data_IF_711655972139
#
_entry.id   IF_711655972139
#
_cell.length_a   1.000
_cell.length_b   1.000
_cell.length_c   1.000
_cell.angle_alpha   90.00
_cell.angle_beta   90.00
_cell.angle_gamma   90.00
#
_symmetry.space_group_name_H-M   'P 1'
#
loop_
_entity.id
_entity.type
_entity.pdbx_description
1 polymer ?
#
# COMPACT_ATOMS: atom_id res chain seq x y z
N UNK A 1 8.40 34.00 22.33
CA UNK A 1 8.40 32.55 21.63
C UNK A 1 9.75 32.15 21.56
N UNK A 2 10.47 31.52 21.64
CA UNK A 2 12.01 31.02 21.19
C UNK A 2 11.67 30.49 20.23
N UNK A 3 12.85 30.88 19.40
CA UNK A 3 12.77 30.50 18.06
C UNK A 3 13.14 29.20 17.79
N UNK A 4 13.66 28.31 18.56
CA UNK A 4 13.57 27.11 18.86
C UNK A 4 11.74 26.44 18.87
N UNK A 5 10.94 26.64 19.43
CA UNK A 5 9.85 26.54 19.36
C UNK A 5 8.95 26.67 17.81
N UNK A 6 9.26 28.09 17.65
CA UNK A 6 8.92 28.22 15.97
C UNK A 6 9.45 27.32 15.20
N UNK A 7 10.75 26.89 15.34
CA UNK A 7 11.59 25.74 13.83
C UNK A 7 11.20 24.68 14.42
N UNK A 8 10.62 24.12 15.35
CA UNK A 8 9.89 22.85 15.75
C UNK A 8 8.54 22.65 15.39
N UNK A 9 7.69 23.82 15.65
CA UNK A 9 6.14 24.03 14.70
C UNK A 9 6.43 23.88 12.98
N UNK A 10 7.20 24.47 12.72
CA UNK A 10 7.79 24.41 11.14
C UNK A 10 7.88 23.10 11.15
N UNK A 11 8.70 22.87 11.48
CA UNK A 11 9.13 21.17 10.75
C UNK A 11 7.95 20.41 11.09
N UNK A 12 7.30 20.17 12.39
CA UNK A 12 6.12 19.24 12.40
C UNK A 12 5.15 19.73 11.17
N UNK A 13 4.88 20.85 10.66
CA UNK A 13 3.84 20.93 9.60
C UNK A 13 4.40 20.71 8.83
N UNK A 14 5.67 20.37 8.32
CA UNK A 14 6.18 20.17 6.73
C UNK A 14 6.67 19.59 6.63
N UNK A 15 7.20 18.76 7.93
CA UNK A 15 7.53 17.53 7.63
C UNK A 15 6.77 16.15 6.82
N UNK A 16 6.04 15.88 7.82
CA UNK A 16 5.12 14.94 6.67
C UNK A 16 5.18 15.15 5.11
N UNK A 17 4.09 16.58 5.29
CA UNK A 17 4.13 16.57 3.56
C UNK A 17 5.78 16.77 2.62
N UNK A 18 6.62 16.60 2.83
CA UNK A 18 7.75 16.61 2.38
C UNK A 18 7.96 15.07 1.80
N UNK A 19 7.82 14.49 2.73
CA UNK A 19 8.12 13.35 2.36
C UNK A 19 7.52 12.41 1.24
N UNK A 20 5.83 12.64 1.30
CA UNK A 20 4.94 12.46 0.31
C UNK A 20 5.49 13.40 -1.04
N UNK A 21 5.58 14.35 -0.91
CA UNK A 21 6.70 15.38 -2.21
C UNK A 21 7.71 15.16 -2.35
N UNK A 22 8.55 14.12 -2.15
CA UNK A 22 9.78 13.87 -2.46
C UNK A 22 9.40 12.41 -3.02
N UNK A 23 8.11 11.21 -2.39
CA UNK A 23 7.61 10.49 -3.12
C UNK A 23 7.42 10.58 -4.60
N UNK A 24 6.23 11.32 -4.51
CA UNK A 24 5.81 11.98 -5.71
C UNK A 24 7.04 12.23 -6.55
N UNK A 25 7.60 13.02 -6.48
CA UNK A 25 9.18 13.58 -7.28
C UNK A 25 9.78 12.20 -7.98
N UNK A 26 9.63 11.28 -6.77
CA UNK A 26 10.57 9.71 -7.59
C UNK A 26 9.91 8.83 -8.88
N UNK A 27 8.30 9.07 -8.63
CA UNK A 27 7.36 8.17 -9.05
C UNK A 27 7.38 9.28 -10.23
N UNK A 28 7.42 10.66 -10.83
CA UNK A 28 7.31 11.19 -11.94
C UNK A 28 9.09 11.20 -12.44
N UNK A 29 9.73 10.89 -12.00
CA UNK A 29 11.69 11.09 -12.14
C UNK A 29 11.21 9.32 -13.10
N UNK A 30 10.49 8.45 -12.29
CA UNK A 30 10.88 6.84 -12.83
C UNK A 30 9.52 6.18 -13.82
N UNK A 31 8.90 7.33 -13.79
CA UNK A 31 7.41 7.20 -14.93
C UNK A 31 6.94 5.82 -14.61
N UNK A 32 6.70 5.04 -13.43
CA UNK A 32 6.41 4.28 -12.72
C UNK A 32 5.76 3.88 -11.90
N UNK A 33 4.37 4.16 -11.25
CA UNK A 33 3.43 4.21 -9.86
C UNK A 33 3.20 3.00 -9.50
N UNK A 34 3.18 1.02 -10.00
CA UNK A 34 2.93 0.23 -9.67
C UNK A 34 3.57 -0.55 -8.15
N UNK A 35 4.05 0.60 -7.42
CA UNK A 35 4.77 0.36 -6.03
C UNK A 35 3.88 1.30 -5.42
N UNK A 36 3.16 2.45 -5.51
CA UNK A 36 2.08 2.83 -4.58
C UNK A 36 0.73 2.52 -4.60
N UNK A 37 0.44 2.70 -3.11
CA UNK A 37 -0.82 2.03 -3.12
C UNK A 37 -1.77 3.72 -3.09
N UNK A 38 -3.01 3.57 -4.12
CA UNK A 38 -3.81 4.93 -4.07
C UNK A 38 -4.52 4.64 -2.72
N UNK A 39 -4.78 3.91 -2.24
CA UNK A 39 -5.56 3.57 -0.74
C UNK A 39 -4.93 4.51 0.07
N UNK A 40 -3.76 4.62 0.64
CA UNK A 40 -3.19 4.96 1.11
C UNK A 40 -3.31 6.40 1.08
N UNK A 41 -2.86 6.93 -0.04
CA UNK A 41 -3.66 8.25 -0.26
C UNK A 41 -4.74 8.63 0.31
N UNK A 42 -5.68 7.84 -0.11
CA UNK A 42 -6.97 8.09 0.31
C UNK A 42 -7.65 8.51 1.35
N UNK A 43 -6.86 7.50 2.62
CA UNK A 43 -7.14 6.85 4.02
C UNK A 43 -6.31 8.45 4.52
N UNK A 44 -5.28 9.14 4.05
CA UNK A 44 -4.67 9.68 4.60
C UNK A 44 -5.34 11.39 4.37
N UNK A 45 -5.94 11.36 3.04
CA UNK A 45 -7.05 12.83 2.81
C UNK A 45 -8.23 13.06 3.32
N UNK A 46 -8.69 11.92 3.63
CA UNK A 46 -9.44 11.56 4.54
C UNK A 46 -9.72 12.16 6.03
N UNK A 47 -8.62 11.02 6.62
CA UNK A 47 -8.29 11.44 8.23
C UNK A 47 -7.88 13.24 8.30
N UNK A 48 -7.54 13.85 7.12
CA UNK A 48 -7.24 15.30 7.45
C UNK A 48 -8.05 15.95 7.16
N UNK A 49 -9.68 15.87 6.35
CA UNK A 49 -10.34 16.15 5.88
C UNK A 49 -10.71 16.58 7.11
N UNK A 50 -11.48 15.44 7.89
CA UNK A 50 -12.06 15.16 9.12
C UNK A 50 -11.27 16.13 10.32
N UNK A 51 -9.89 16.03 10.30
CA UNK A 51 -8.89 16.84 11.05
C UNK A 51 -9.43 17.87 11.35
N UNK A 52 -9.58 18.98 9.55
CA UNK A 52 -9.79 20.33 9.80
C UNK A 52 -10.93 20.92 10.40
N UNK A 53 -12.62 20.06 10.40
CA UNK A 53 -13.82 19.78 10.46
C UNK A 53 -13.46 20.02 12.56
N UNK A 54 -12.27 18.79 12.83
CA UNK A 54 -12.52 18.82 14.52
C UNK A 54 -11.76 20.05 14.89
N UNK A 55 -10.82 20.53 14.20
CA UNK A 55 -10.66 21.92 14.70
C UNK A 55 -11.65 22.82 14.64
N UNK A 56 -12.84 23.26 13.94
CA UNK A 56 -13.90 24.35 13.58
C UNK A 56 -14.48 24.01 14.87
N UNK A 57 -14.65 23.14 15.79
CA UNK A 57 -15.08 22.29 16.74
C UNK A 57 -14.02 23.18 18.05
N UNK A 58 -12.72 22.27 18.13
CA UNK A 58 -11.49 22.43 19.64
C UNK A 58 -10.82 23.07 18.64
N UNK A 59 -10.31 24.18 18.78
CA UNK A 59 -9.02 24.83 18.13
C UNK A 59 -7.68 24.13 19.09
N UNK A 60 -7.16 23.57 18.33
CA UNK A 60 -5.36 22.97 18.74
C UNK A 60 -4.54 23.78 18.00
N UNK A 61 -3.29 23.40 17.93
CA UNK A 61 -2.37 24.29 17.59
C UNK A 61 -2.55 24.59 16.28
N UNK A 62 -2.11 25.77 15.63
CA UNK A 62 -2.11 26.04 14.31
C UNK A 62 -1.18 25.12 13.53
N UNK A 63 0.14 24.87 13.64
CA UNK A 63 0.98 24.37 13.02
C UNK A 63 0.32 22.71 12.16
N UNK A 64 -0.39 21.90 13.74
CA UNK A 64 -1.18 20.77 13.26
C UNK A 64 -2.56 21.31 11.83
N UNK A 65 -3.05 22.36 11.50
CA UNK A 65 -4.18 22.71 10.94
C UNK A 65 -3.28 22.76 9.77
N UNK A 66 -2.07 23.48 9.42
CA UNK A 66 -1.11 23.96 8.26
C UNK A 66 -0.44 22.61 8.30
N UNK A 67 0.03 21.73 8.66
CA UNK A 67 0.00 20.12 8.58
C UNK A 67 -0.81 19.30 8.00
N UNK A 68 -2.13 19.60 8.14
CA UNK A 68 -3.04 18.94 7.29
C UNK A 68 -3.50 19.68 5.95
N UNK A 69 -3.81 20.85 5.93
CA UNK A 69 -3.78 21.72 4.58
C UNK A 69 -2.90 21.07 3.49
N UNK A 70 -1.30 21.24 4.24
CA UNK A 70 -0.53 20.72 3.52
C UNK A 70 -0.03 19.30 3.20
N UNK A 71 -0.78 18.21 3.88
CA UNK A 71 -0.98 16.71 3.75
C UNK A 71 -2.27 16.56 2.72
N UNK A 72 -3.19 17.03 2.89
CA UNK A 72 -4.27 17.02 1.40
C UNK A 72 -3.69 17.76 0.40
N UNK A 73 -2.93 18.45 0.64
CA UNK A 73 -2.31 19.56 -1.24
C UNK A 73 -1.44 18.24 -1.49
N UNK A 74 -0.51 17.54 -0.80
CA UNK A 74 0.09 17.05 -1.20
C UNK A 74 -0.09 15.58 -1.64
N UNK A 75 -1.00 14.84 -0.95
CA UNK A 75 -1.78 13.25 -1.41
C UNK A 75 -2.65 13.48 -2.58
N UNK A 76 -3.00 15.02 -2.85
CA UNK A 76 -3.76 15.28 -3.61
C UNK A 76 -2.94 15.15 -5.04
N UNK A 77 -1.56 15.96 -5.07
CA UNK A 77 -0.82 15.59 -6.38
C UNK A 77 -0.33 14.47 -6.23
N UNK A 78 -0.06 13.64 -5.15
CA UNK A 78 0.77 12.30 -5.55
C UNK A 78 -0.57 11.23 -6.63
N UNK A 79 -1.94 11.12 -5.52
CA UNK A 79 -2.56 10.78 -6.42
C UNK A 79 -3.17 10.97 -7.87
N UNK A 80 -2.75 12.28 -8.15
CA UNK A 80 -3.04 13.07 -9.74
C UNK A 80 -2.02 11.79 -10.74
N UNK A 81 -0.59 12.15 -10.49
CA UNK A 81 0.50 11.88 -10.52
C UNK A 81 0.36 10.37 -10.84
N UNK A 82 0.17 9.74 -9.83
CA UNK A 82 -0.12 8.26 -9.74
C UNK A 82 -1.20 7.26 -11.00
N UNK A 83 -2.64 8.35 -10.92
CA UNK A 83 -2.98 8.28 -11.84
C UNK A 83 -2.80 8.50 -12.98
N UNK A 84 -2.12 9.45 -13.38
CA UNK A 84 -1.46 10.24 -14.96
C UNK A 84 -0.49 8.89 -14.96
N UNK A 85 0.58 8.60 -14.48
CA UNK A 85 1.32 7.25 -14.66
C UNK A 85 0.63 5.79 -15.20
N UNK A 86 -0.48 5.45 -14.41
CA UNK A 86 -1.28 4.01 -14.06
C UNK A 86 -0.67 3.61 -15.61
N UNK A 87 -0.39 2.58 -15.46
CA UNK A 87 -0.35 1.46 -16.12
C UNK A 87 -1.34 1.43 -17.38
N UNK A 88 -3.19 1.33 -17.17
CA UNK A 88 -3.85 1.13 -18.06
C UNK A 88 -4.31 2.53 -18.98
N UNK A 89 -3.41 3.49 -18.90
CA UNK A 89 -3.45 4.49 -20.30
C UNK A 89 -2.48 4.10 -21.01
N UNK A 90 -1.32 3.37 -20.78
CA UNK A 90 -0.83 2.04 -22.32
C UNK A 90 -1.51 1.67 -22.64
N UNK A 91 -2.66 1.26 -22.22
CA UNK A 91 -3.46 0.35 -22.99
C UNK A 91 -4.28 0.44 -23.99
N UNK A 92 -4.35 1.90 -24.04
CA UNK A 92 -5.12 2.32 -24.82
C UNK A 92 -4.88 3.03 -26.17
N UNK A 93 -3.44 3.10 -26.57
CA UNK A 93 -2.39 3.50 -27.28
C UNK A 93 -2.03 2.30 -28.56
N UNK A 94 -2.47 0.86 -28.49
CA UNK A 94 -2.31 0.12 -29.32
C UNK A 94 -3.63 -0.01 -29.99
N UNK A 95 -3.72 0.53 -30.75
CA UNK A 95 -5.21 0.31 -32.14
C UNK A 95 -4.54 -1.05 -32.55
N UNK A 96 -5.78 -2.03 -32.32
CA UNK A 96 -6.29 -3.05 -33.17
C UNK A 96 -5.03 -3.48 -34.71
N UNK A 97 -3.78 -4.37 -33.98
CA UNK A 97 -3.59 -4.91 -35.44
C UNK A 97 -4.20 -6.62 -34.88
N UNK A 98 -5.25 -6.90 -35.15
CA UNK A 98 -5.48 -8.78 -35.55
C UNK A 98 -4.72 -8.92 -37.08
N UNK A 99 -3.99 -9.54 -37.25
CA UNK A 99 -3.22 -10.46 -38.70
C UNK A 99 -4.82 -10.76 -38.70
N UNK A 100 -5.33 -10.47 -40.40
CA UNK A 100 -6.15 -11.35 -41.02
C UNK A 100 -5.67 -12.85 -41.52
N UNK A 101 -6.24 -13.34 -40.64
CA UNK A 101 -5.49 -15.10 -41.94
C UNK A 101 -6.64 -14.99 -42.49
N UNK A 102 -6.07 -15.18 -43.95
CA UNK A 102 -6.99 -15.80 -45.18
C UNK A 102 -6.47 -17.25 -45.03
N UNK A 103 -6.92 -18.09 -44.35
CA UNK A 103 -7.25 -19.38 -44.67
C UNK A 103 -8.94 -20.12 -44.26
N UNK A 104 -9.81 -20.42 -45.26
CA UNK A 104 -10.84 -20.99 -44.82
C UNK A 104 -10.66 -23.09 -44.62
N UNK A 105 -11.39 -23.48 -44.00
CA UNK A 105 -11.78 -24.45 -43.56
C UNK A 105 -12.94 -25.47 -43.32
N UNK A 106 -14.22 -25.73 -43.66
CA UNK A 106 -15.25 -26.21 -43.28
C UNK A 106 -14.97 -27.50 -42.55
N UNK A 107 -15.35 -27.99 -41.64
CA UNK A 107 -16.23 -28.57 -41.56
C UNK A 107 -17.14 -28.83 -40.06
N UNK A 108 -18.01 -29.41 -40.40
CA UNK A 108 -20.00 -29.53 -39.81
C UNK A 108 -19.72 -30.86 -38.94
N UNK A 109 -20.42 -31.01 -38.19
CA UNK A 109 -21.47 -31.45 -36.94
C UNK A 109 -20.76 -32.62 -36.85
N UNK A 110 -20.21 -33.10 -35.37
CA UNK A 110 -21.55 -33.36 -34.55
C UNK A 110 -21.47 -33.92 -32.82
N UNK A 111 -22.67 -34.51 -32.53
CA UNK A 111 -22.74 -34.69 -30.84
C UNK A 111 -22.32 -35.82 -30.77
N UNK A 112 -22.55 -36.10 -29.51
CA UNK A 112 -22.24 -37.34 -28.41
C UNK A 112 -20.40 -37.36 -27.69
N UNK A 113 -20.73 -37.88 -26.54
CA UNK A 113 -21.41 -38.58 -25.94
C UNK A 113 -20.65 -38.25 -24.25
N UNK A 114 -21.97 -38.89 -23.35
CA UNK A 114 -21.79 -39.03 -21.79
C UNK A 114 -21.39 -40.30 -21.53
N UNK A 115 -20.11 -40.77 -20.69
CA UNK A 115 -20.36 -41.45 -19.98
C UNK A 115 -19.03 -41.46 -18.90
N UNK A 116 -20.13 -41.62 -17.70
CA UNK A 116 -19.55 -41.87 -16.39
C UNK A 116 -18.88 -42.87 -16.38
N UNK A 117 -17.76 -42.64 -15.14
CA UNK A 117 -17.11 -43.87 -14.18
C UNK A 117 -16.80 -43.49 -12.87
N UNK A 118 -17.76 -44.51 -11.86
CA UNK A 118 -17.42 -44.43 -10.77
C UNK A 118 -16.23 -45.39 -10.55
N UNK A 119 -15.55 -44.73 -8.93
CA UNK A 119 -15.09 -45.68 -7.58
C UNK A 119 -13.74 -45.63 -7.82
N UNK A 120 -13.16 -46.25 -6.31
CA UNK A 120 -14.69 -46.11 -5.53
C UNK A 120 -13.52 -45.54 -4.23
N UNK A 121 -14.28 -45.00 -2.90
CA UNK A 121 -14.43 -44.44 -1.97
C UNK A 121 -12.51 -45.21 -0.72
N UNK A 122 -12.02 -44.68 -0.51
CA UNK A 122 -11.08 -44.60 0.42
C UNK A 122 -11.63 -43.84 1.81
N UNK A 123 -12.26 -44.78 2.26
CA UNK A 123 -12.15 -44.08 4.28
C UNK A 123 -10.46 -43.65 4.96
N UNK A 124 -10.82 -42.27 4.98
CA UNK A 124 -9.90 -42.01 6.34
C UNK A 124 -10.15 -40.57 6.55
N UNK A 125 -9.61 -40.60 8.26
CA UNK A 125 -10.92 -39.84 9.33
C UNK A 125 -10.99 -38.28 9.83
N UNK A 126 -12.37 -37.91 9.69
CA UNK A 126 -12.35 -36.52 10.06
C UNK A 126 -11.27 -35.86 10.73
N UNK A 127 -10.55 -35.13 10.33
CA UNK A 127 -9.96 -33.24 11.77
C UNK A 127 -10.77 -32.71 10.85
N UNK A 128 -11.35 -31.88 11.81
CA UNK A 128 -11.88 -30.44 12.31
C UNK A 128 -10.61 -29.64 11.87
N UNK A 129 -9.97 -28.82 11.20
CA UNK A 129 -9.62 -27.72 11.33
C UNK A 129 -9.97 -26.76 12.03
N UNK A 130 -9.58 -25.99 13.31
CA UNK A 130 -9.64 -25.14 13.42
C UNK A 130 -9.65 -23.89 12.71
N UNK A 131 -10.43 -22.99 12.87
CA UNK A 131 -11.09 -22.23 11.47
C UNK A 131 -9.76 -20.95 11.36
N UNK A 132 -8.18 -21.69 10.91
CA UNK A 132 -7.61 -20.43 10.15
C UNK A 132 -8.05 -20.04 8.79
N UNK A 133 -9.17 -20.82 7.80
CA UNK A 133 -9.36 -19.84 6.81
C UNK A 133 -10.35 -18.67 7.24
N UNK A 134 -11.14 -18.25 8.05
CA UNK A 134 -11.99 -17.08 7.87
C UNK A 134 -11.41 -15.43 8.14
N UNK A 135 -10.25 -15.94 8.63
CA UNK A 135 -8.76 -14.62 8.33
C UNK A 135 -8.41 -14.61 7.14
N UNK A 136 -7.94 -15.32 6.80
CA UNK A 136 -7.02 -15.78 5.22
C UNK A 136 -8.02 -15.49 4.43
N UNK A 137 -9.57 -15.92 4.06
CA UNK A 137 -10.06 -15.39 3.30
C UNK A 137 -11.06 -13.83 3.76
N UNK A 138 -11.22 -13.66 4.89
CA UNK A 138 -11.21 -12.13 4.82
C UNK A 138 -10.29 -11.61 4.17
N UNK A 139 -8.61 -11.70 4.54
CA UNK A 139 -7.27 -10.95 3.85
C UNK A 139 -7.50 -11.07 2.54
N UNK A 140 -8.08 -12.28 1.85
CA UNK A 140 -8.01 -12.89 0.52
C UNK A 140 -8.67 -11.80 -0.31
N UNK A 141 -10.10 -11.18 0.47
CA UNK A 141 -11.49 -10.66 0.35
C UNK A 141 -11.25 -9.45 -0.26
N UNK A 142 -10.10 -8.49 1.10
CA UNK A 142 -9.08 -7.38 0.58
C UNK A 142 -8.20 -7.17 -0.31
N UNK A 143 -7.80 -8.39 -1.04
CA UNK A 143 -6.63 -8.20 -1.74
C UNK A 143 -7.32 -8.72 -3.33
N UNK A 144 -8.18 -9.54 -2.86
CA UNK A 144 -8.77 -9.75 -4.58
C UNK A 144 -10.52 -8.87 -5.13
N UNK A 145 -9.78 -7.76 -5.56
CA UNK A 145 -10.84 -7.37 -6.48
C UNK A 145 -12.38 -6.82 -6.52
N UNK A 146 -13.12 -7.46 -5.66
CA UNK A 146 -14.05 -6.94 -5.36
C UNK A 146 -14.66 -6.09 -3.91
N UNK A 147 -13.52 -5.35 -3.91
CA UNK A 147 -14.48 -3.99 -2.39
C UNK A 147 -15.45 -3.84 -2.91
N UNK A 148 -16.41 -3.60 -1.72
CA UNK A 148 -17.64 -3.03 -1.80
C UNK A 148 -17.77 -1.90 -2.22
N UNK A 149 -18.67 -1.34 -3.38
CA UNK A 149 -18.23 -0.18 -4.06
C UNK A 149 -17.03 -0.13 -5.21
N UNK A 150 -16.01 -0.55 -5.46
CA UNK A 150 -14.88 -0.47 -5.74
C UNK A 150 -14.43 1.00 -5.10
N UNK A 151 -14.23 1.24 -3.77
CA UNK A 151 -14.26 2.01 -2.98
C UNK A 151 -12.79 2.64 -3.65
N UNK A 152 -12.79 3.69 -3.96
CA UNK A 152 -11.31 4.02 -3.85
C UNK A 152 -10.47 3.75 -5.14
N UNK A 153 -11.37 3.34 -5.78
CA UNK A 153 -10.32 2.23 -7.03
C UNK A 153 -10.99 2.62 -8.53
N UNK A 154 -11.24 4.32 -8.35
CA UNK A 154 -12.23 4.82 -9.80
C UNK A 154 -10.97 5.47 -10.32
N UNK A 155 -11.17 5.51 -12.11
CA UNK A 155 -9.86 5.74 -13.24
C UNK A 155 -9.98 7.32 -12.91
N UNK A 156 -10.84 8.29 -12.74
CA UNK A 156 -11.01 9.40 -13.12
C UNK A 156 -10.45 10.19 -11.84
N UNK A 157 -9.50 11.04 -12.21
CA UNK A 157 -9.15 12.07 -10.63
C UNK A 157 -10.45 12.79 -10.67
N UNK A 158 -11.29 13.58 -11.04
CA UNK A 158 -12.76 14.01 -10.80
C UNK A 158 -13.45 13.09 -10.09
N UNK A 159 -14.03 11.42 -9.91
CA UNK A 159 -14.29 10.62 -9.23
C UNK A 159 -14.30 10.54 -8.00
N UNK A 160 -12.65 10.68 -7.42
CA UNK A 160 -12.09 11.18 -5.93
C UNK A 160 -12.33 12.39 -6.07
N UNK A 161 -12.28 14.02 -6.25
CA UNK A 161 -13.11 14.96 -6.11
C UNK A 161 -14.17 15.25 -5.77
N UNK A 162 -15.19 14.31 -6.42
CA UNK A 162 -16.35 14.89 -6.17
C UNK A 162 -16.85 13.74 -5.15
N UNK A 163 -16.13 12.86 -4.52
CA UNK A 163 -16.45 12.39 -3.49
C UNK A 163 -15.95 13.19 -2.60
N UNK A 164 -15.11 13.45 -2.02
CA UNK A 164 -14.10 14.44 -1.14
C UNK A 164 -14.98 15.28 -0.84
N UNK A 165 -15.60 16.35 -2.49
CA UNK A 165 -16.47 17.48 -2.16
C UNK A 165 -18.13 17.18 -1.58
N UNK A 166 -18.23 15.82 -2.04
CA UNK A 166 -19.75 15.44 -1.38
C UNK A 166 -19.26 14.96 0.19
N UNK A 167 -18.09 14.35 0.79
CA UNK A 167 -18.10 14.37 2.05
C UNK A 167 -17.66 15.43 2.94
N UNK A 168 -17.31 16.95 2.42
CA UNK A 168 -16.90 18.02 3.01
C UNK A 168 -18.02 18.90 3.10
N UNK A 169 -19.36 18.26 2.25
CA UNK A 169 -20.19 18.97 1.85
C UNK A 169 -21.04 18.39 3.39
N UNK A 170 -21.46 17.46 3.51
CA UNK A 170 -21.90 15.99 4.68
C UNK A 170 -21.42 16.80 5.90
N UNK A 171 -20.12 16.89 6.00
CA UNK A 171 -19.42 17.27 7.38
C UNK A 171 -19.76 18.54 7.61
N UNK A 172 -19.89 19.44 6.80
CA UNK A 172 -20.33 21.05 6.71
C UNK A 172 -21.87 20.95 7.44
N UNK A 173 -22.81 20.02 6.85
CA UNK A 173 -23.96 20.11 7.25
C UNK A 173 -24.05 19.76 8.63
N UNK A 174 -23.19 18.26 9.11
CA UNK A 174 -23.16 17.55 10.22
C UNK A 174 -22.41 18.82 11.29
N UNK A 175 -21.51 19.36 10.95
CA UNK A 175 -21.10 20.41 11.89
C UNK A 175 -21.60 21.52 11.94
N UNK A 176 -23.23 22.23 10.98
CA UNK A 176 -23.89 22.87 11.52
C UNK A 176 -24.88 22.39 12.51
N UNK A 177 -25.64 21.28 12.16
CA UNK A 177 -26.17 20.88 13.05
C UNK A 177 -25.97 20.31 14.81
N UNK A 178 -24.94 19.74 14.42
CA UNK A 178 -23.97 18.87 15.58
C UNK A 178 -23.04 19.43 16.56
N UNK A 179 -22.40 20.54 15.68
CA UNK A 179 -20.95 20.69 16.25
C UNK A 179 -20.81 21.47 17.28
N UNK A 180 -22.20 22.20 18.38
CA UNK A 180 -22.40 22.54 19.26
C UNK A 180 -22.78 21.66 20.51
N UNK A 181 -22.52 20.47 20.12
CA UNK A 181 -22.28 19.40 21.17
C UNK A 181 -21.02 18.59 21.49
N UNK A 182 -20.64 18.78 22.24
CA UNK A 182 -18.84 17.90 22.53
C UNK A 182 -18.79 16.68 22.35
N UNK A 183 -19.64 16.12 22.41
CA UNK A 183 -19.55 14.66 21.95
C UNK A 183 -19.25 14.17 20.78
N UNK A 184 -20.11 15.12 19.72
CA UNK A 184 -19.48 15.33 18.55
C UNK A 184 -18.12 15.40 18.07
N UNK A 185 -17.92 16.77 18.33
CA UNK A 185 -16.33 17.42 18.09
C UNK A 185 -15.67 16.03 18.62
N UNK A 186 -15.73 15.40 20.07
CA UNK A 186 -14.86 14.52 20.45
C UNK A 186 -14.96 13.42 19.37
N UNK A 187 -16.09 12.81 18.83
CA UNK A 187 -16.09 11.72 18.25
C UNK A 187 -15.23 12.12 16.77
N UNK A 188 -15.60 13.25 16.20
CA UNK A 188 -14.75 13.40 15.08
C UNK A 188 -13.03 13.84 15.16
N UNK A 189 -12.83 14.34 16.26
CA UNK A 189 -11.50 14.33 16.20
C UNK A 189 -10.82 12.77 16.83
N UNK A 190 -11.92 12.04 17.20
CA UNK A 190 -11.17 10.61 17.67
C UNK A 190 -11.09 10.07 16.68
N UNK A 191 -12.32 9.86 15.50
CA UNK A 191 -12.14 9.10 14.28
C UNK A 191 -10.92 9.74 13.11
N UNK A 192 -10.59 11.23 13.25
CA UNK A 192 -9.73 11.52 12.36
C UNK A 192 -8.04 10.96 12.90
N UNK A 193 -8.23 11.35 14.32
CA UNK A 193 -6.91 10.84 14.70
C UNK A 193 -6.59 9.18 14.78
N UNK A 194 -7.45 8.44 15.17
CA UNK A 194 -7.44 7.00 15.02
C UNK A 194 -7.04 6.78 13.54
N UNK A 195 -7.57 7.17 12.38
CA UNK A 195 -7.01 6.75 11.06
C UNK A 195 -6.40 7.17 11.06
N UNK A 196 -5.18 8.41 11.56
CA UNK A 196 -3.99 8.45 10.78
C UNK A 196 -2.96 7.41 12.16
N UNK A 197 -3.27 7.36 13.36
CA UNK A 197 -2.79 6.10 13.59
C UNK A 197 -2.62 4.90 13.40
N UNK A 198 -3.15 4.52 12.14
CA UNK A 198 -3.62 3.21 11.77
C UNK A 198 -2.86 3.12 10.58
N UNK A 199 -2.35 4.51 9.86
CA UNK A 199 -1.25 4.30 9.05
C UNK A 199 -0.49 3.30 9.20
N UNK A 200 0.53 2.80 10.34
CA UNK A 200 1.45 2.34 10.31
C UNK A 200 1.43 0.22 10.07
N UNK A 201 -0.31 0.31 10.23
CA UNK A 201 -0.49 -1.18 10.47
C UNK A 201 -0.41 -1.69 8.81
N UNK A 202 -0.61 -1.66 8.06
CA UNK A 202 -0.22 -2.35 7.13
C UNK A 202 0.92 -3.05 6.44
N UNK A 203 1.77 -1.94 7.17
CA UNK A 203 3.28 -1.98 7.31
C UNK A 203 3.83 -3.35 8.18
N UNK A 204 3.10 -3.07 9.28
CA UNK A 204 3.16 -4.33 10.45
C UNK A 204 2.60 -5.50 10.23
N UNK A 205 1.97 -5.43 9.86
CA UNK A 205 0.79 -6.78 8.54
C UNK A 205 2.04 -7.61 8.27
N UNK A 206 2.17 -6.21 6.47
CA UNK A 206 2.94 -7.37 5.48
C UNK A 206 4.43 -7.62 6.38
N UNK A 207 5.32 -7.34 7.21
CA UNK A 207 6.39 -7.65 7.66
C UNK A 207 6.09 -8.99 8.53
N UNK A 208 4.92 -8.94 9.22
CA UNK A 208 4.50 -10.02 9.72
C UNK A 208 4.18 -11.48 9.11
N UNK A 209 3.74 -11.19 7.68
CA UNK A 209 2.96 -12.58 7.12
C UNK A 209 3.86 -12.34 6.21
N UNK A 210 5.23 -11.70 5.57
CA UNK A 210 6.22 -12.10 4.65
C UNK A 210 7.96 -12.50 5.84
N UNK A 211 7.37 -12.45 7.12
CA UNK A 211 8.33 -12.50 7.85
C UNK A 211 9.81 -12.23 7.57
N UNK A 212 9.62 -10.81 7.00
CA UNK A 212 11.22 -10.66 6.51
C UNK A 212 10.83 -8.82 6.47
N UNK A 213 11.42 -7.88 6.52
CA UNK A 213 11.50 -6.58 6.49
C UNK A 213 12.31 -6.26 5.21
N UNK A 214 12.25 -6.98 4.36
CA UNK A 214 12.86 -6.76 3.03
C UNK A 214 11.81 -5.89 2.15
N UNK A 215 13.04 -4.89 1.59
CA UNK A 215 12.12 -3.59 0.49
C UNK A 215 12.17 -2.58 1.66
N UNK A 216 11.86 -2.42 2.93
CA UNK A 216 11.81 -1.50 4.18
C UNK A 216 13.07 -0.60 4.01
N UNK A 217 12.95 0.53 3.89
CA UNK A 217 14.11 1.78 4.38
C UNK A 217 14.76 1.67 5.32
N UNK A 218 15.45 1.59 6.39
CA UNK A 218 15.53 1.77 7.64
C UNK A 218 15.47 2.98 8.36
N UNK A 219 16.07 4.15 7.48
CA UNK A 219 16.15 5.54 7.52
C UNK A 219 14.49 6.12 7.37
N UNK A 220 13.50 5.34 7.08
CA UNK A 220 12.20 5.57 7.06
C UNK A 220 11.66 5.08 8.41
N UNK A 221 11.84 3.98 8.70
CA UNK A 221 11.81 4.06 9.95
C UNK A 221 12.31 4.76 11.52
N UNK A 222 13.76 5.02 11.46
CA UNK A 222 14.13 6.08 11.82
C UNK A 222 13.80 7.29 12.10
N UNK A 223 13.04 7.73 11.02
CA UNK A 223 12.26 9.10 10.64
C UNK A 223 11.01 8.84 11.23
N UNK A 224 10.67 7.73 11.06
CA UNK A 224 9.27 7.38 11.95
C UNK A 224 9.18 7.62 13.18
N UNK A 225 9.84 6.86 14.09
CA UNK A 225 10.18 6.89 15.63
C UNK A 225 10.64 8.40 15.70
N UNK A 226 11.84 8.64 15.19
CA UNK A 226 11.94 10.48 15.67
C UNK A 226 11.00 11.06 15.27
N UNK A 227 10.02 11.38 14.35
CA UNK A 227 8.60 12.44 14.49
C UNK A 227 7.93 12.00 15.01
N UNK A 228 7.64 10.99 15.30
CA UNK A 228 6.62 10.71 16.30
C UNK A 228 6.84 10.48 17.92
N UNK A 229 7.79 10.50 18.03
CA UNK A 229 8.66 10.85 19.36
C UNK A 229 8.28 12.11 19.61
N UNK A 230 8.99 12.88 18.97
CA UNK A 230 8.64 14.82 18.76
C UNK A 230 7.70 15.36 18.93
N UNK A 231 6.63 14.45 18.22
CA UNK A 231 5.31 15.14 18.23
C UNK A 231 4.82 14.70 19.62
N UNK A 232 5.27 13.18 20.66
CA UNK A 232 4.94 13.19 21.55
C UNK A 232 4.91 14.00 22.55
N UNK A 233 6.37 14.53 23.07
CA UNK A 233 6.65 15.30 23.79
C UNK A 233 6.28 16.62 23.64
N UNK A 234 6.01 17.17 21.95
CA UNK A 234 5.47 17.90 21.98
C UNK A 234 3.97 18.81 22.41
N UNK A 235 3.48 17.52 22.20
CA UNK A 235 1.81 17.41 22.48
C UNK A 235 1.43 17.30 24.06
N UNK A 236 2.70 16.58 24.62
CA UNK A 236 2.70 16.51 25.89
C UNK A 236 2.64 18.09 26.50
N UNK A 237 3.82 18.32 26.50
CA UNK A 237 4.99 20.05 26.94
C UNK A 237 4.12 21.03 25.95
N UNK A 238 2.53 20.98 25.05
CA UNK A 238 1.95 22.59 24.65
C UNK A 238 0.33 22.00 25.50
N UNK A 239 0.27 20.81 25.99
CA UNK A 239 -0.66 20.83 26.71
C UNK A 239 -1.78 20.21 25.59
N UNK A 240 -1.88 20.13 24.72
CA UNK A 240 -2.97 19.81 23.85
C UNK A 240 -4.14 18.85 23.98
N UNK A 241 -5.30 18.59 23.12
CA UNK A 241 -6.58 18.10 23.59
C UNK A 241 -6.13 16.41 23.75
N UNK A 242 -6.27 15.80 25.17
CA UNK A 242 -6.29 14.48 25.34
C UNK A 242 -5.84 13.14 24.05
N UNK A 243 -6.89 13.94 23.00
CA UNK A 243 -6.84 13.08 21.82
C UNK A 243 -5.89 12.57 21.32
N UNK A 244 -4.89 13.98 20.88
CA UNK A 244 -3.75 14.01 20.39
C UNK A 244 -2.53 13.05 21.35
N UNK A 245 -2.67 13.52 22.82
CA UNK A 245 -1.97 12.82 23.14
C UNK A 245 -1.74 11.35 23.02
N UNK A 246 -2.97 10.54 23.22
CA UNK A 246 -3.68 9.22 23.54
C UNK A 246 -3.13 8.74 21.75
N UNK A 247 -3.58 9.17 20.52
CA UNK A 247 -3.11 9.23 19.51
C UNK A 247 -0.90 9.30 18.77
N UNK A 248 -0.59 10.18 19.93
CA UNK A 248 0.78 10.28 20.05
C UNK A 248 1.76 8.55 20.46
N UNK A 249 0.68 8.52 21.36
CA UNK A 249 1.29 7.05 22.43
C UNK A 249 1.16 6.15 21.37
N UNK A 250 -0.14 5.77 20.75
CA UNK A 250 -0.05 4.67 20.13
C UNK A 250 0.27 4.69 18.97
N UNK A 251 0.99 5.84 18.00
CA UNK A 251 2.12 5.58 16.76
C UNK A 251 3.10 5.61 17.37
N UNK A 252 3.94 5.95 18.19
CA UNK A 252 4.92 5.56 19.40
C UNK A 252 4.87 3.98 19.13
N UNK A 253 3.73 3.20 19.58
CA UNK A 253 3.64 1.89 19.95
C UNK A 253 3.92 0.98 18.73
N UNK A 254 3.29 1.50 17.63
CA UNK A 254 3.06 1.18 16.19
C UNK A 254 4.35 0.93 16.11
N UNK A 255 5.44 2.21 15.57
CA UNK A 255 6.78 2.24 15.10
C UNK A 255 7.49 0.92 15.80
N UNK A 256 7.73 1.38 17.31
CA UNK A 256 8.65 0.24 18.13
C UNK A 256 8.04 -1.49 17.78
N UNK A 257 6.53 -1.59 17.57
CA UNK A 257 6.46 -2.65 17.16
C UNK A 257 7.03 -3.54 15.80
N UNK A 258 7.43 -2.45 14.55
CA UNK A 258 7.50 -2.48 13.44
C UNK A 258 9.59 -2.76 14.01
N UNK A 259 9.90 -2.22 14.92
CA UNK A 259 11.18 -1.87 14.80
C UNK A 259 12.06 -3.19 15.52
N UNK A 260 10.68 -4.10 16.38
CA UNK A 260 11.09 -5.39 16.80
C UNK A 260 10.89 -5.94 16.19
N UNK A 261 10.05 -6.27 15.04
CA UNK A 261 10.04 -7.14 13.69
C UNK A 261 11.04 -6.81 12.62
N UNK A 262 11.26 -5.85 12.74
CA UNK A 262 13.07 -5.85 12.17
C UNK A 262 13.89 -6.18 12.69
N UNK A 263 14.06 -6.25 13.74
CA UNK A 263 15.36 -6.79 14.74
C UNK A 263 14.83 -8.30 14.44
N UNK A 264 13.70 -9.06 14.88
CA UNK A 264 13.70 -10.17 14.66
C UNK A 264 13.32 -10.69 13.62
N UNK A 265 13.45 -10.24 12.86
CA UNK A 265 12.98 -10.64 10.87
C UNK A 265 13.87 -10.97 9.95
N UNK A 266 15.07 -9.45 10.63
CA UNK A 266 16.19 -8.88 9.50
C UNK A 266 15.34 -8.71 7.98
N UNK A 267 16.62 -8.31 7.22
CA UNK A 267 15.96 -7.75 5.79
C UNK A 267 16.14 -8.78 4.82
N UNK A 268 15.98 -10.38 5.12
CA UNK A 268 16.39 -11.37 3.94
C UNK A 268 15.33 -11.81 3.27
N UNK A 269 15.68 -11.38 1.63
CA UNK A 269 14.63 -11.61 0.87
C UNK A 269 13.32 -12.92 1.70
N UNK A 270 12.12 -13.09 1.29
CA UNK A 270 11.54 -14.48 1.47
C UNK A 270 11.61 -15.68 1.06
N UNK A 271 11.50 -16.21 1.52
CA UNK A 271 11.79 -18.05 0.97
C UNK A 271 11.57 -18.29 -0.31
N UNK A 272 10.47 -17.79 -0.53
CA UNK A 272 8.92 -17.83 -2.01
C UNK A 272 9.55 -16.84 -2.86
N UNK A 273 10.96 -16.17 -2.86
CA UNK A 273 11.39 -15.45 -3.65
C UNK A 273 12.98 -16.18 -4.40
N UNK A 274 13.73 -17.09 -3.13
CA UNK A 274 15.00 -17.64 -3.17
C UNK A 274 14.92 -18.97 -4.03
N UNK A 275 13.51 -20.06 -3.67
CA UNK A 275 13.41 -21.13 -4.85
C UNK A 275 13.64 -20.46 -5.89
N UNK A 276 13.12 -19.48 -6.85
CA UNK A 276 13.34 -19.30 -8.10
C UNK A 276 14.41 -18.82 -8.79
N UNK A 277 15.34 -18.57 -7.88
CA UNK A 277 17.14 -18.23 -8.58
C UNK A 277 17.41 -19.82 -8.20
N UNK A 278 17.37 -20.68 -7.67
CA UNK A 278 18.33 -21.62 -7.19
C UNK A 278 17.91 -22.59 -8.64
N UNK A 279 16.75 -22.94 -9.52
CA UNK A 279 16.90 -23.68 -10.55
C UNK A 279 17.48 -23.24 -11.85
N UNK A 280 17.63 -21.74 -12.00
CA UNK A 280 19.00 -21.26 -13.07
C UNK A 280 19.97 -21.55 -12.79
N UNK A 281 20.52 -21.55 -11.73
CA UNK A 281 21.81 -22.25 -11.41
C UNK A 281 22.72 -23.51 -11.87
N UNK A 282 21.62 -24.71 -11.29
CA UNK A 282 22.29 -25.73 -11.92
C UNK A 282 21.77 -26.37 -13.15
N UNK A 283 21.65 -25.72 -14.20
CA UNK A 283 20.97 -26.26 -15.25
C UNK A 283 22.14 -26.16 -16.55
N UNK A 284 23.05 -24.91 -16.78
CA UNK A 284 23.46 -24.16 -16.77
C UNK A 284 25.42 -24.77 -17.42
N UNK A 285 25.93 -25.67 -16.02
CA UNK A 285 27.14 -26.02 -16.31
C UNK A 285 27.36 -28.02 -16.66
N UNK A 286 26.47 -28.62 -17.19
CA UNK A 286 26.52 -30.05 -17.63
C UNK A 286 26.35 -30.30 -18.84
N UNK A 287 26.50 -28.98 -19.72
CA UNK A 287 26.54 -29.35 -21.34
C UNK A 287 27.55 -28.58 -22.49
N UNK A 288 28.60 -28.35 -21.80
CA UNK A 288 29.12 -27.76 -22.57
C UNK A 288 31.25 -28.16 -22.39
N UNK A 289 31.13 -29.67 -21.64
CA UNK A 289 32.24 -30.44 -22.05
C UNK A 289 32.57 -31.79 -22.92
N UNK A 290 31.67 -31.88 -23.64
CA UNK A 290 31.50 -33.47 -24.56
C UNK A 290 31.71 -32.96 -25.67
N UNK A 291 31.68 -31.89 -26.20
CA UNK A 291 31.63 -32.15 -27.68
C UNK A 291 32.92 -31.35 -28.36
N UNK A 292 33.82 -31.43 -27.97
CA UNK A 292 35.16 -30.98 -27.98
C UNK A 292 36.32 -31.73 -28.07
N UNK A 293 36.37 -32.97 -27.51
CA UNK A 293 37.20 -34.15 -27.84
C UNK A 293 37.47 -35.06 -28.68
N UNK A 294 36.20 -35.30 -29.88
CA UNK A 294 35.72 -35.83 -30.59
C UNK A 294 36.39 -34.99 -32.09
N UNK A 295 36.90 -33.83 -32.73
CA UNK A 295 37.36 -33.62 -33.66
C UNK A 295 38.88 -33.09 -33.97
N UNK A 296 39.48 -34.17 -33.32
CA UNK A 296 40.76 -33.88 -33.34
C UNK A 296 41.77 -34.82 -34.09
N UNK A 297 41.21 -35.63 -34.74
CA UNK A 297 41.96 -37.21 -35.37
C UNK A 297 41.25 -37.30 -36.92
N UNK A 298 41.19 -36.31 -37.58
CA UNK A 298 41.44 -37.38 -39.39
C UNK A 298 41.47 -35.86 -40.26
N UNK A 299 43.21 -36.27 -40.51
CA UNK A 299 43.12 -36.26 -41.87
C UNK A 299 44.49 -35.50 -42.16
N UNK A 300 45.48 -36.44 -43.01
CA UNK A 300 47.13 -35.73 -43.46
C UNK A 300 48.02 -37.07 -43.83
N UNK A 301 47.44 -38.39 -44.10
CA UNK A 301 48.40 -38.80 -45.09
C UNK A 301 47.74 -39.34 -46.12
N UNK A 302 48.43 -38.59 -47.20
CA UNK A 302 48.77 -39.02 -48.50
C UNK A 302 49.72 -37.98 -49.26
N UNK A 303 50.69 -38.42 -49.79
CA UNK A 303 51.63 -37.77 -51.12
C UNK A 303 53.16 -37.01 -50.63
#
# INVERSE_FOLDING_TARGET
MTIVATLASIGMAVGPPLVYADQAYSIVKKKDSSGFSHDVCGVVIIANIIRIFFWLGERFETPLLIQSILLILSQLGLLAICLHYSPSARSQGSESYTPIDPSNHDHDQSLEEIEHTEGPSSFAPHQHPLNEGGLKNMWRGLKAGNRPFGFWQWEGFGSYLEFLAGMIVVLGILQVILGRWMWYIDTIGLIALTIESTLPIPQFISNYRNKSCYGFRESALAGWIFGDSFKTVYFFLRGNPIQFKITAIMLVCWDFAVLAQRIKYGSKPPQSQQGGVEFDADGENQHHDQDEESRGLRDGSER
#
